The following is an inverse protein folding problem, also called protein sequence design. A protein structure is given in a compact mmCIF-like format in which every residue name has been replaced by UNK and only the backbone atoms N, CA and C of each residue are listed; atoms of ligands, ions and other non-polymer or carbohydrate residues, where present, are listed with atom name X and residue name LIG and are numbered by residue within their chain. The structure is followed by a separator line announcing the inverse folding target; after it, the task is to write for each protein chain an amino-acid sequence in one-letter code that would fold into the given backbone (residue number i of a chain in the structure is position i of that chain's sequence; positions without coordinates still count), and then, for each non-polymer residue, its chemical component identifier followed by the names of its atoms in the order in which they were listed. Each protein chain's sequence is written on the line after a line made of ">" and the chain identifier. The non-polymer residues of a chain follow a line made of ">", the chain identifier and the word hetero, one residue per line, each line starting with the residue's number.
data_IF_663796406063
#
_entry.id   IF_663796406063
#
_cell.length_a   1.000
_cell.length_b   1.000
_cell.length_c   1.000
_cell.angle_alpha   90.00
_cell.angle_beta   90.00
_cell.angle_gamma   90.00
#
_symmetry.space_group_name_H-M   'P 1'
#
loop_
_entity.id
_entity.type
_entity.pdbx_description
1 polymer ?
#
# COMPACT_ATOMS: atom_id res chain seq x y z
N UNK A 1 20.44 8.38 17.38
CA UNK A 1 20.54 9.68 17.51
C UNK A 1 19.85 9.77 18.76
N UNK A 2 19.59 9.85 19.72
CA UNK A 2 19.23 9.36 20.80
C UNK A 2 20.11 10.02 22.23
N UNK A 3 21.00 10.34 22.04
CA UNK A 3 21.81 10.93 23.39
C UNK A 3 21.27 12.38 24.01
N UNK A 4 20.97 12.88 25.00
CA UNK A 4 20.85 14.14 25.92
C UNK A 4 22.33 14.59 25.75
N UNK A 5 23.52 14.59 25.18
CA UNK A 5 24.54 14.58 25.67
C UNK A 5 25.57 14.57 24.03
N UNK A 6 26.31 15.27 23.99
CA UNK A 6 26.92 14.95 22.31
C UNK A 6 27.63 14.09 22.88
N UNK A 7 28.12 12.86 21.97
CA UNK A 7 28.86 11.75 22.21
C UNK A 7 28.55 10.98 23.18
N UNK A 8 27.85 10.98 23.87
CA UNK A 8 27.24 10.02 25.31
C UNK A 8 25.98 9.32 24.95
N UNK A 9 25.84 8.08 24.88
CA UNK A 9 25.23 6.95 24.69
C UNK A 9 25.05 6.75 25.91
N UNK A 10 24.20 6.22 26.28
CA UNK A 10 23.56 5.62 27.71
C UNK A 10 22.94 4.54 27.66
N UNK A 11 22.72 3.95 26.43
CA UNK A 11 22.39 2.99 25.70
C UNK A 11 22.42 2.37 24.20
N UNK A 12 23.12 1.01 24.04
CA UNK A 12 23.25 0.73 22.49
C UNK A 12 22.13 1.19 21.66
N UNK A 13 22.24 1.55 20.75
CA UNK A 13 21.15 2.21 19.49
C UNK A 13 22.21 2.09 18.16
N UNK A 14 20.79 2.69 16.87
CA UNK A 14 21.20 2.21 15.47
C UNK A 14 21.26 4.06 14.65
N UNK A 15 22.14 3.96 14.07
CA UNK A 15 22.14 5.28 12.90
C UNK A 15 20.75 4.68 11.56
N UNK A 16 19.19 5.31 12.71
CA UNK A 16 18.16 5.56 11.38
C UNK A 16 17.55 6.76 11.68
N UNK A 17 18.44 7.18 10.76
CA UNK A 17 17.79 8.53 10.36
C UNK A 17 17.39 8.67 9.09
N UNK A 18 15.79 9.31 8.84
CA UNK A 18 15.00 10.02 7.56
C UNK A 18 16.27 11.24 7.21
N UNK A 19 16.71 11.05 6.04
CA UNK A 19 17.77 11.89 5.43
C UNK A 19 16.55 13.14 4.77
N UNK A 20 17.58 14.35 4.61
CA UNK A 20 16.66 15.88 4.84
C UNK A 20 16.20 15.75 3.54
N UNK A 21 16.99 14.76 2.07
CA UNK A 21 16.23 15.07 0.81
C UNK A 21 14.69 14.12 0.84
N UNK A 22 14.94 13.15 1.51
CA UNK A 22 14.24 11.94 1.52
C UNK A 22 12.59 13.00 2.16
N UNK A 23 12.92 13.74 3.05
CA UNK A 23 11.96 14.53 4.24
C UNK A 23 11.41 15.22 3.60
N UNK A 24 12.25 16.49 3.00
CA UNK A 24 11.65 17.38 1.88
C UNK A 24 11.00 16.54 0.53
N UNK A 25 11.30 15.36 0.25
CA UNK A 25 10.08 14.94 -0.90
C UNK A 25 8.93 14.58 -0.20
N UNK A 26 9.05 14.04 1.26
CA UNK A 26 7.48 13.75 1.62
C UNK A 26 6.74 14.56 2.47
N UNK A 27 7.78 15.79 2.56
CA UNK A 27 7.03 17.49 2.96
C UNK A 27 5.75 17.73 1.99
N UNK A 28 6.03 17.37 0.20
CA UNK A 28 5.50 17.96 -1.03
C UNK A 28 4.45 16.72 -1.09
N UNK A 29 4.78 15.67 -1.02
CA UNK A 29 3.53 14.74 -0.99
C UNK A 29 2.41 14.67 0.06
N UNK A 30 2.73 15.07 1.41
CA UNK A 30 2.51 15.23 2.52
C UNK A 30 0.61 15.42 2.00
N UNK A 31 0.38 16.46 1.98
CA UNK A 31 -0.63 17.40 1.64
C UNK A 31 -1.56 16.66 0.58
N UNK A 32 -1.01 15.91 -0.56
CA UNK A 32 -1.81 15.09 -1.54
C UNK A 32 -2.50 13.72 -0.86
N UNK A 33 -1.57 13.03 0.16
CA UNK A 33 -2.12 12.04 0.58
C UNK A 33 -2.96 11.25 0.35
N UNK A 34 -4.70 12.23 1.22
CA UNK A 34 -5.71 12.15 1.43
C UNK A 34 -6.34 11.82 0.23
N UNK A 35 -6.07 12.91 -0.77
CA UNK A 35 -6.31 12.92 -2.00
C UNK A 35 -6.25 11.83 -2.69
N UNK A 36 -5.18 11.02 -2.80
CA UNK A 36 -4.78 9.80 -3.35
C UNK A 36 -5.41 8.47 -2.72
N UNK A 37 -5.53 8.65 -1.25
CA UNK A 37 -6.07 7.76 -0.74
C UNK A 37 -7.55 7.46 -0.88
N UNK A 38 -8.31 8.74 -1.37
CA UNK A 38 -9.95 8.30 -1.80
C UNK A 38 -9.55 8.02 -2.93
N UNK A 39 -9.16 8.29 -4.44
CA UNK A 39 -8.58 8.12 -5.67
C UNK A 39 -8.82 6.45 -5.57
N UNK A 40 -7.42 6.30 -4.30
CA UNK A 40 -7.22 4.48 -4.63
C UNK A 40 -8.67 4.11 -3.92
N UNK A 41 -9.25 4.25 -3.16
CA UNK A 41 -10.72 3.80 -2.40
C UNK A 41 -11.27 3.46 -3.56
N UNK A 42 -11.78 5.19 -4.51
CA UNK A 42 -12.86 4.94 -5.39
C UNK A 42 -12.51 3.99 -6.26
N UNK A 43 -11.44 3.72 -7.23
CA UNK A 43 -10.91 2.49 -7.63
C UNK A 43 -10.99 0.98 -7.32
N UNK A 44 -10.63 0.88 -5.99
CA UNK A 44 -11.31 -0.40 -5.48
C UNK A 44 -12.44 -0.43 -5.33
N UNK A 45 -13.75 0.24 -4.95
CA UNK A 45 -15.21 0.67 -5.11
C UNK A 45 -15.52 0.11 -6.47
N UNK A 46 -14.85 0.66 -7.48
CA UNK A 46 -14.75 0.57 -9.29
C UNK A 46 -14.41 -1.52 -9.75
N UNK A 47 -13.33 -1.81 -9.15
CA UNK A 47 -13.10 -3.21 -8.40
C UNK A 47 -14.19 -3.90 -7.96
N UNK A 48 -14.14 -3.93 -6.95
CA UNK A 48 -15.57 -4.40 -5.99
C UNK A 48 -17.05 -4.66 -7.24
N UNK A 49 -17.43 -3.30 -7.83
CA UNK A 49 -18.07 -3.64 -8.43
C UNK A 49 -18.87 -4.29 -9.91
N UNK A 50 -17.00 -4.09 -10.74
CA UNK A 50 -16.74 -4.81 -11.54
C UNK A 50 -16.70 -6.46 -11.84
N UNK A 51 -16.13 -6.79 -10.32
CA UNK A 51 -15.48 -8.07 -10.16
C UNK A 51 -16.49 -9.05 -8.91
N UNK A 52 -17.64 -8.05 -8.76
CA UNK A 52 -18.59 -8.97 -7.71
C UNK A 52 -18.94 -10.09 -8.62
N UNK A 53 -19.13 -11.42 -8.05
CA UNK A 53 -19.80 -12.40 -8.50
C UNK A 53 -19.30 -13.27 -9.23
N UNK A 54 -17.79 -12.83 -9.36
CA UNK A 54 -16.93 -14.02 -9.97
C UNK A 54 -16.83 -15.05 -8.82
N UNK A 55 -16.82 -15.92 -9.30
CA UNK A 55 -17.00 -17.53 -8.14
C UNK A 55 -15.33 -17.55 -8.18
N UNK A 56 -14.33 -17.52 -8.98
CA UNK A 56 -13.01 -18.23 -8.58
C UNK A 56 -12.23 -16.72 -8.04
N UNK A 57 -12.88 -16.06 -7.64
CA UNK A 57 -12.31 -14.68 -7.20
C UNK A 57 -12.86 -14.02 -5.77
N UNK A 58 -12.13 -14.27 -4.51
CA UNK A 58 -11.97 -13.82 -3.03
C UNK A 58 -11.43 -12.23 -3.50
N UNK A 59 -12.81 -11.40 -3.67
CA UNK A 59 -12.47 -9.70 -2.98
C UNK A 59 -11.52 -9.08 -1.91
N UNK A 60 -10.93 -8.54 -1.80
CA UNK A 60 -10.86 -7.97 -0.59
C UNK A 60 -12.07 -7.27 0.53
N UNK A 61 -12.12 -7.98 1.35
CA UNK A 61 -12.77 -6.93 2.70
C UNK A 61 -13.03 -6.16 3.22
N UNK A 62 -13.15 -4.63 3.56
CA UNK A 62 -12.71 -3.78 4.73
C UNK A 62 -13.96 -4.54 6.14
N UNK A 63 -13.31 -4.55 7.07
CA UNK A 63 -13.98 -4.43 8.03
C UNK A 63 -15.11 -3.82 8.65
N UNK A 64 -16.30 -3.78 9.25
CA UNK A 64 -17.22 -2.58 9.73
C UNK A 64 -16.63 -1.84 10.74
N UNK A 65 -16.05 -0.21 10.65
CA UNK A 65 -15.66 0.59 11.96
C UNK A 65 -14.07 1.18 11.35
N UNK A 66 -13.95 0.26 10.65
CA UNK A 66 -12.15 0.55 9.12
C UNK A 66 -12.26 1.17 8.19
N UNK A 67 -11.53 1.52 8.16
CA UNK A 67 -10.78 2.20 6.73
C UNK A 67 -10.05 1.84 6.07
N UNK A 68 -9.65 1.51 4.58
CA UNK A 68 -8.72 1.27 3.97
C UNK A 68 -8.20 1.50 3.10
N UNK A 69 -6.55 1.84 3.16
CA UNK A 69 -6.04 2.78 2.18
C UNK A 69 -5.68 2.81 1.05
N UNK A 70 -5.60 1.11 0.48
CA UNK A 70 -5.47 -0.15 -0.57
C UNK A 70 -4.53 0.46 -0.67
N UNK A 71 -3.18 0.53 -0.17
CA UNK A 71 -2.09 0.23 -1.05
C UNK A 71 -1.52 -0.74 -1.68
N UNK A 72 -2.39 -1.41 -2.04
CA UNK A 72 -2.80 -2.82 -2.92
C UNK A 72 -4.28 -3.08 -2.62
N UNK A 73 -4.68 -3.62 -3.65
CA UNK A 73 -6.01 -4.23 -4.24
C UNK A 73 -5.56 -5.75 -4.48
N UNK A 74 -5.57 -6.51 -3.33
CA UNK A 74 -6.01 -8.33 -3.36
C UNK A 74 -6.71 -9.06 -3.45
N UNK A 75 -6.90 -9.63 -4.90
CA UNK A 75 -7.68 -10.51 -4.67
C UNK A 75 -7.21 -12.76 -4.46
N UNK A 76 -8.18 -13.33 -3.87
CA UNK A 76 -7.65 -14.77 -3.76
C UNK A 76 -8.27 -15.07 -4.83
N UNK A 77 -7.34 -16.44 -5.66
CA UNK A 77 -7.94 -17.10 -6.31
C UNK A 77 -7.34 -18.56 -6.10
N UNK A 78 -7.63 -20.37 -6.36
CA UNK A 78 -7.25 -21.74 -5.99
C UNK A 78 -6.18 -21.52 -7.76
N UNK A 79 -6.28 -20.41 -8.70
CA UNK A 79 -5.39 -20.69 -9.69
C UNK A 79 -4.37 -19.14 -9.81
N UNK A 80 -3.70 -19.16 -8.75
CA UNK A 80 -2.86 -17.48 -8.63
C UNK A 80 -2.14 -17.37 -10.03
N UNK A 81 -1.16 -18.77 -9.98
CA UNK A 81 0.16 -18.43 -11.12
C UNK A 81 -0.50 -18.82 -12.68
N UNK A 82 -1.77 -19.26 -12.89
CA UNK A 82 -2.41 -19.26 -14.43
C UNK A 82 -2.89 -17.74 -14.69
N UNK A 83 -3.51 -17.35 -13.75
CA UNK A 83 -4.07 -15.84 -13.66
C UNK A 83 -3.16 -14.86 -14.34
N UNK A 84 -1.71 -14.98 -13.19
CA UNK A 84 -0.96 -13.92 -13.29
C UNK A 84 -0.31 -14.15 -14.99
N UNK A 85 -0.35 -15.33 -15.47
CA UNK A 85 0.32 -15.60 -16.71
C UNK A 85 -0.82 -14.71 -17.51
N UNK A 86 -2.02 -15.18 -17.59
CA UNK A 86 -2.93 -14.81 -18.18
C UNK A 86 -3.13 -13.24 -18.42
N UNK A 87 -2.89 -12.58 -17.32
CA UNK A 87 -2.83 -11.08 -16.92
C UNK A 87 -1.29 -10.52 -18.14
N UNK A 88 -0.43 -11.29 -17.43
CA UNK A 88 0.91 -11.08 -18.31
C UNK A 88 0.58 -11.21 -19.39
N UNK A 89 -0.08 -12.02 -20.36
CA UNK A 89 0.37 -12.66 -21.70
C UNK A 89 -1.21 -11.37 -22.07
N UNK A 90 -1.80 -10.77 -21.43
CA UNK A 90 -2.49 -9.40 -21.79
C UNK A 90 -1.97 -7.78 -21.90
N UNK A 91 -0.15 -7.87 -21.16
CA UNK A 91 0.10 -6.71 -20.89
C UNK A 91 -0.82 -6.44 -19.52
N UNK A 92 -1.30 -7.03 -18.80
CA UNK A 92 -1.75 -6.49 -17.41
C UNK A 92 -0.41 -7.24 -16.13
N UNK A 93 0.22 -5.87 -15.17
CA UNK A 93 1.18 -6.11 -14.69
C UNK A 93 0.76 -6.62 -13.33
N UNK A 94 1.01 -7.71 -13.03
CA UNK A 94 0.52 -7.61 -11.30
C UNK A 94 1.88 -8.08 -10.22
N UNK A 95 2.15 -8.29 -8.90
CA UNK A 95 2.67 -7.90 -8.04
C UNK A 95 2.94 -9.85 -7.86
#
# INVERSE_FOLDING_TARGET
>A
YGSQQKYYNERIGYNSRLDELQAAVLRVKRPHLAAWTAERQRLAAEYDARLAGLPELILPRTVPGATHVYHLYVVRTARRDALQQHLAAAGIGTL
#
